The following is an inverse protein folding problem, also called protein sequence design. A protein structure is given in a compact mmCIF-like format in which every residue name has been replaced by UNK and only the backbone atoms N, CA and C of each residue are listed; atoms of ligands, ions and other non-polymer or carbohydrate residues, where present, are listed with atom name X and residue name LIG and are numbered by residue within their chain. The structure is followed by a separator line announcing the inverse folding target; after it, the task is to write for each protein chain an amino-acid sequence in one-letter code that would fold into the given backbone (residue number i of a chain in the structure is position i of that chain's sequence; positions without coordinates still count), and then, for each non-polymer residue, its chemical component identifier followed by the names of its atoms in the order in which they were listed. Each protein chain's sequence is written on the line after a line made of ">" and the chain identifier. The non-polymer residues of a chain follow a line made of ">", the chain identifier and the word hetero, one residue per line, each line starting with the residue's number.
data_IF_109962854268
#
_entry.id   IF_109962854268
#
_cell.length_a   1.000
_cell.length_b   1.000
_cell.length_c   1.000
_cell.angle_alpha   90.00
_cell.angle_beta   90.00
_cell.angle_gamma   90.00
#
_symmetry.space_group_name_H-M   'P 1'
#
loop_
_entity.id
_entity.type
_entity.pdbx_description
1 polymer ?
#
# COMPACT_ATOMS: atom_id res chain seq x y z
N UNK A 1 12.69 5.73 -8.98
CA UNK A 1 12.13 4.22 -8.36
C UNK A 1 12.60 4.62 -7.02
N UNK A 2 12.30 4.42 -6.17
CA UNK A 2 12.31 4.67 -4.35
C UNK A 2 12.99 3.12 -4.16
N UNK A 3 14.32 3.08 -3.35
CA UNK A 3 14.52 1.89 -2.93
C UNK A 3 13.74 1.23 -2.03
N UNK A 4 13.76 -0.16 -2.07
CA UNK A 4 12.70 -1.10 -1.25
C UNK A 4 13.02 -1.04 0.08
N UNK A 5 14.19 -0.90 0.12
CA UNK A 5 14.98 -1.02 2.03
C UNK A 5 14.18 0.86 2.62
N UNK A 6 14.34 1.89 1.98
CA UNK A 6 13.89 2.73 2.26
C UNK A 6 12.36 3.12 2.65
N UNK A 7 11.50 1.62 2.04
CA UNK A 7 9.88 2.04 2.14
C UNK A 7 9.79 1.13 2.90
N UNK A 8 10.75 -0.21 3.28
CA UNK A 8 10.16 -0.95 4.29
C UNK A 8 10.76 -1.08 5.61
N UNK A 9 11.34 0.35 5.71
CA UNK A 9 12.16 0.69 7.18
C UNK A 9 11.65 1.89 7.26
N UNK A 10 12.27 2.90 8.34
CA UNK A 10 12.56 3.83 8.46
C UNK A 10 10.76 4.81 9.07
N UNK A 11 10.72 5.95 9.09
CA UNK A 11 9.52 6.66 9.00
C UNK A 11 8.48 6.23 8.27
N UNK A 12 7.20 5.90 9.13
CA UNK A 12 6.14 5.94 8.12
C UNK A 12 6.08 4.07 7.84
N UNK A 13 7.01 3.39 7.88
CA UNK A 13 7.07 2.09 7.97
C UNK A 13 5.73 1.63 8.71
N UNK A 14 5.49 1.65 9.67
CA UNK A 14 4.37 0.85 10.68
C UNK A 14 3.10 1.38 9.49
N UNK A 15 2.41 2.67 9.30
CA UNK A 15 1.30 2.96 8.24
C UNK A 15 1.65 1.73 7.39
N UNK A 16 2.64 2.26 6.24
CA UNK A 16 2.81 1.18 4.98
C UNK A 16 2.26 -0.19 5.57
N UNK A 17 3.06 -0.61 6.73
CA UNK A 17 2.44 -2.33 6.84
C UNK A 17 1.28 -2.45 6.88
N UNK A 18 0.63 -1.69 7.83
CA UNK A 18 -0.38 -1.58 8.29
C UNK A 18 -1.61 -1.75 6.75
N UNK A 19 -1.13 -0.80 5.83
CA UNK A 19 -1.74 -0.73 4.89
C UNK A 19 -1.67 -2.02 3.89
N UNK A 20 -0.55 -2.33 3.68
CA UNK A 20 0.07 -3.75 3.09
C UNK A 20 -0.81 -5.07 3.88
N UNK A 21 -1.27 -5.06 5.33
CA UNK A 21 -1.64 -6.10 5.78
C UNK A 21 -3.10 -6.06 5.31
N UNK A 22 -3.85 -4.96 5.45
CA UNK A 22 -5.29 -5.01 4.49
C UNK A 22 -5.30 -5.56 3.53
N UNK A 23 -4.42 -4.81 2.76
CA UNK A 23 -4.26 -5.07 1.40
C UNK A 23 -4.19 -6.55 1.02
N UNK A 24 -3.52 -7.15 1.57
CA UNK A 24 -3.34 -8.91 1.70
C UNK A 24 -4.63 -9.41 2.33
N UNK A 25 -5.30 -9.13 3.18
CA UNK A 25 -6.40 -9.60 3.59
C UNK A 25 -7.70 -9.48 2.46
N UNK A 26 -7.92 -8.21 1.35
CA UNK A 26 -8.27 -7.93 0.29
C UNK A 26 -8.10 -6.67 -0.21
N UNK A 27 -8.46 -6.90 -1.61
CA UNK A 27 -7.94 -5.60 -2.35
C UNK A 27 -9.04 -4.55 -2.07
N UNK A 28 -8.39 -3.16 -2.07
CA UNK A 28 -9.19 -1.97 -1.03
C UNK A 28 -9.02 -0.60 -1.86
N UNK A 29 -9.62 0.55 -2.34
CA UNK A 29 -9.72 1.67 -2.56
C UNK A 29 -8.84 2.21 -1.54
N UNK A 30 -8.25 3.47 -1.57
CA UNK A 30 -7.66 4.09 -0.67
C UNK A 30 -8.89 5.15 -0.12
N UNK A 31 -9.73 5.24 -0.34
CA UNK A 31 -10.95 5.76 0.76
C UNK A 31 -10.86 4.46 1.94
N UNK A 32 -11.30 3.48 0.91
CA UNK A 32 -11.30 2.29 2.30
C UNK A 32 -10.36 1.90 3.08
N UNK A 33 -9.22 2.19 3.22
CA UNK A 33 -8.08 1.92 3.62
C UNK A 33 -7.76 3.46 4.88
N UNK A 34 -7.76 4.36 4.09
CA UNK A 34 -8.79 5.51 5.12
C UNK A 34 -9.22 5.44 6.50
N UNK A 35 -10.52 4.78 5.51
CA UNK A 35 -11.72 4.59 6.98
C UNK A 35 -11.43 3.69 7.83
N UNK A 36 -10.58 2.46 7.21
CA UNK A 36 -10.62 1.30 7.93
C UNK A 36 -9.39 1.59 8.94
N UNK A 37 -8.16 2.33 8.34
CA UNK A 37 -6.94 2.75 9.49
C UNK A 37 -6.79 3.50 9.95
N UNK A 38 -8.06 4.27 10.14
CA UNK A 38 -8.10 5.69 10.63
C UNK A 38 -7.20 6.86 10.55
N UNK A 39 -7.14 6.68 8.99
CA UNK A 39 -5.97 7.73 8.47
C UNK A 39 -6.75 8.99 7.82
N UNK A 40 -5.59 9.96 7.26
CA UNK A 40 -6.30 10.94 6.36
C UNK A 40 -5.93 10.17 4.67
N UNK A 41 -7.20 10.43 3.91
CA UNK A 41 -6.70 10.00 2.81
C UNK A 41 -5.79 9.99 2.39
N UNK A 42 -4.93 12.00 1.98
CA UNK A 42 -3.55 12.04 1.86
C UNK A 42 -2.18 11.04 2.00
N UNK A 43 -2.76 10.52 3.20
CA UNK A 43 -1.76 10.05 4.12
C UNK A 43 -1.29 9.06 3.69
N UNK A 44 -2.71 7.86 3.46
CA UNK A 44 -2.99 6.83 2.94
C UNK A 44 -2.21 7.32 1.16
N UNK A 45 -3.01 7.97 0.49
CA UNK A 45 -2.19 8.13 -1.32
C UNK A 45 -0.99 8.08 -0.87
N UNK A 46 0.09 9.37 -0.45
CA UNK A 46 1.26 9.01 0.32
C UNK A 46 2.03 7.67 0.18
N UNK A 47 1.62 7.23 1.31
CA UNK A 47 2.31 5.72 1.35
C UNK A 47 2.09 4.40 0.03
N UNK A 48 0.65 4.65 -0.65
CA UNK A 48 0.08 3.79 -1.83
C UNK A 48 1.73 4.04 -3.02
N UNK A 49 1.89 5.46 -3.02
CA UNK A 49 2.74 6.02 -3.93
C UNK A 49 4.25 5.39 -3.47
N UNK A 50 4.43 5.52 -2.76
CA UNK A 50 5.90 4.75 -2.28
C UNK A 50 5.86 3.05 -2.27
N UNK A 51 4.47 2.65 -2.05
CA UNK A 51 4.76 1.16 -2.21
C UNK A 51 4.54 0.72 -3.10
N UNK A 52 3.72 1.41 -4.39
CA UNK A 52 3.62 0.78 -5.72
C UNK A 52 4.95 1.23 -6.39
N UNK A 53 5.43 2.29 -6.51
CA UNK A 53 6.73 2.97 -7.08
C UNK A 53 8.16 2.40 -6.30
N UNK A 54 8.06 1.01 -5.42
CA UNK A 54 8.92 0.26 -4.92
C UNK A 54 8.22 -1.38 -5.42
N UNK A 55 7.34 -0.96 -6.16
CA UNK A 55 6.55 -2.23 -6.62
C UNK A 55 6.17 -3.30 -5.60
N UNK A 56 5.81 -2.98 -4.46
CA UNK A 56 5.23 -3.65 -3.44
C UNK A 56 3.62 -4.24 -3.56
N UNK A 57 2.74 -2.75 -4.03
CA UNK A 57 1.65 -3.01 -4.34
C UNK A 57 1.19 -2.53 -5.85
N UNK A 58 0.18 -3.04 -6.34
CA UNK A 58 -0.18 -2.42 -8.01
C UNK A 58 -1.73 -2.11 -7.62
N UNK A 59 -2.22 -0.89 -8.96
CA UNK A 59 -3.68 -0.68 -8.91
C UNK A 59 -4.33 -1.42 -10.16
N UNK A 60 -5.61 -1.02 -9.76
CA UNK A 60 -6.37 -1.69 -11.14
C UNK A 60 -7.42 -0.56 -10.92
N UNK A 61 -8.11 0.28 -12.20
CA UNK A 61 -9.28 0.68 -12.53
C UNK A 61 -10.21 0.42 -12.52
N UNK A 62 -11.08 0.51 -11.77
CA UNK A 62 -12.95 0.42 -12.14
C UNK A 62 -13.61 1.09 -12.06
N UNK A 63 -14.04 1.71 -13.26
CA UNK A 63 -14.66 3.44 -13.62
C UNK A 63 -14.01 3.85 -12.94
N UNK A 64 -14.59 4.74 -11.96
CA UNK A 64 -13.47 5.79 -11.14
C UNK A 64 -12.60 5.73 -9.99
N UNK A 65 -13.12 4.06 -9.71
CA UNK A 65 -12.19 3.71 -9.07
C UNK A 65 -10.36 3.27 -9.36
N UNK A 66 -10.03 3.43 -7.62
CA UNK A 66 -8.67 2.53 -7.92
C UNK A 66 -8.80 1.87 -6.50
N UNK A 67 -8.48 0.58 -7.42
CA UNK A 67 -8.39 -0.66 -5.97
C UNK A 67 -6.97 -0.84 -6.15
N UNK A 68 -6.28 -1.20 -4.98
CA UNK A 68 -5.21 -1.44 -5.01
C UNK A 68 -5.01 -2.72 -4.28
N UNK A 69 -4.05 -3.75 -4.91
CA UNK A 69 -3.96 -5.26 -4.86
C UNK A 69 -2.41 -5.05 -4.08
N UNK A 70 -1.70 -6.09 -3.12
CA UNK A 70 -0.61 -6.87 -2.89
C UNK A 70 0.11 -7.36 -4.79
N UNK A 71 1.31 -6.70 -4.81
CA UNK A 71 2.15 -7.42 -5.98
C UNK A 71 2.76 -8.63 -5.43
N UNK A 72 2.86 -9.31 -6.39
CA UNK A 72 3.65 -10.92 -6.29
C UNK A 72 5.27 -10.38 -5.58
N UNK A 73 5.80 -9.48 -5.86
CA UNK A 73 6.84 -9.53 -5.23
C UNK A 73 6.57 -9.18 -3.54
N UNK A 74 5.54 -8.82 -3.32
CA UNK A 74 5.28 -8.30 -1.87
C UNK A 74 5.06 -10.02 -1.39
N UNK A 75 4.55 -10.52 -2.19
CA UNK A 75 4.56 -12.21 -1.53
C UNK A 75 5.82 -13.05 -1.48
N UNK A 76 6.99 -12.72 -2.20
CA UNK A 76 7.94 -13.22 -2.64
C UNK A 76 8.74 -12.94 -2.06
N UNK A 77 8.96 -11.78 -1.43
CA UNK A 77 9.94 -11.23 -0.65
C UNK A 77 9.47 -11.65 1.08
N UNK A 78 8.47 -12.21 2.02
CA UNK A 78 8.02 -12.17 2.65
C UNK A 78 8.49 -11.12 3.79
N UNK A 79 8.09 -10.39 3.54
CA UNK A 79 8.15 -8.39 4.07
C UNK A 79 7.58 -8.45 5.02
N UNK A 80 6.34 -9.48 5.50
CA UNK A 80 5.25 -9.39 6.53
C UNK A 80 5.16 -10.95 6.72
#
# INVERSE_FOLDING_TARGET
>A
MRKLDEVVSGKGWETRKRILEELISSPKTPYDLAKRLNLNYSTVRYHLDLLESSGLVTHVKEGSKQIFLPSKSLTALKII
#
